data_IF_111540481474
#
_entry.id   IF_111540481474
#
_cell.length_a   1.000
_cell.length_b   1.000
_cell.length_c   1.000
_cell.angle_alpha   90.00
_cell.angle_beta   90.00
_cell.angle_gamma   90.00
#
_symmetry.space_group_name_H-M   'P 1'
#
loop_
_entity.id
_entity.type
_entity.pdbx_description
1 polymer ?
#
# COMPACT_ATOMS: atom_id res chain seq x y z
N UNK A 1 10.16 11.89 -10.43
CA UNK A 1 8.94 11.51 -10.00
C UNK A 1 9.38 11.54 -8.69
N UNK A 2 8.09 10.95 -7.66
CA UNK A 2 8.89 10.54 -6.19
C UNK A 2 8.12 8.85 -6.55
N UNK A 3 9.44 8.34 -5.38
CA UNK A 3 9.24 7.33 -5.22
C UNK A 3 9.01 6.74 -3.80
N UNK A 4 8.61 5.46 -3.93
CA UNK A 4 7.87 4.16 -2.48
C UNK A 4 9.26 4.05 -2.09
N UNK A 5 9.13 4.16 -0.98
CA UNK A 5 9.86 3.43 0.43
C UNK A 5 9.53 2.80 1.61
N UNK A 6 10.03 1.60 1.83
CA UNK A 6 9.65 1.21 2.77
C UNK A 6 9.41 2.56 4.01
N UNK A 7 10.50 3.05 4.19
CA UNK A 7 10.06 4.38 5.66
C UNK A 7 9.15 5.40 5.19
N UNK A 8 8.79 5.01 4.01
CA UNK A 8 7.37 6.25 3.98
C UNK A 8 6.17 5.38 4.30
N UNK A 9 5.57 4.41 4.90
CA UNK A 9 4.87 3.81 5.50
C UNK A 9 5.08 4.02 6.80
N UNK A 10 3.97 4.87 7.98
CA UNK A 10 3.61 5.83 8.44
C UNK A 10 3.86 4.02 8.88
N UNK A 11 4.06 4.28 10.67
CA UNK A 11 4.19 3.29 12.13
C UNK A 11 2.81 3.21 11.92
N UNK A 12 1.99 3.64 12.24
CA UNK A 12 0.27 3.48 12.57
C UNK A 12 -0.50 2.71 11.42
N UNK A 13 0.09 3.13 10.15
CA UNK A 13 -0.46 1.97 9.03
C UNK A 13 0.14 0.65 9.02
N UNK A 14 1.05 0.75 9.61
CA UNK A 14 2.33 -0.67 9.38
C UNK A 14 1.24 -1.35 10.63
N UNK A 15 1.30 -0.81 11.92
CA UNK A 15 0.70 -1.29 13.07
C UNK A 15 -0.59 -2.39 12.69
N UNK A 16 -1.70 -1.17 11.87
CA UNK A 16 -3.18 -1.64 11.56
C UNK A 16 -2.69 -2.79 10.39
N UNK A 17 -1.74 -2.74 9.68
CA UNK A 17 -1.99 -4.21 8.56
C UNK A 17 -1.41 -5.28 9.30
N UNK A 18 -0.30 -5.32 10.18
CA UNK A 18 -0.17 -6.45 11.33
C UNK A 18 -1.35 -6.77 12.07
N UNK A 19 -2.04 -6.13 12.82
CA UNK A 19 -3.87 -6.48 12.95
C UNK A 19 -4.49 -7.34 12.10
N UNK A 20 -4.30 -6.87 10.82
CA UNK A 20 -5.17 -7.58 9.68
C UNK A 20 -4.66 -9.07 9.56
N UNK A 21 -2.99 -9.28 9.55
CA UNK A 21 -2.62 -10.20 9.14
C UNK A 21 -2.59 -11.05 10.65
N UNK A 22 -2.97 -10.59 11.87
CA UNK A 22 -3.12 -11.43 12.80
C UNK A 22 -5.26 -12.14 12.79
N UNK A 23 -6.26 -11.34 12.12
CA UNK A 23 -7.06 -11.66 12.07
C UNK A 23 -7.70 -12.28 10.95
N UNK A 24 -6.44 -12.75 10.06
CA UNK A 24 -6.33 -13.48 8.87
C UNK A 24 -7.06 -12.63 7.07
N UNK A 25 -7.57 -11.24 7.66
CA UNK A 25 -7.97 -10.46 6.49
C UNK A 25 -7.26 -10.40 5.68
N UNK A 26 -5.91 -10.79 6.03
CA UNK A 26 -4.65 -10.30 5.29
C UNK A 26 -3.61 -11.35 5.20
N UNK A 27 -3.28 -12.09 4.42
CA UNK A 27 -2.36 -12.94 4.43
C UNK A 27 -0.35 -12.15 4.68
N UNK A 28 -0.14 -13.38 5.51
CA UNK A 28 1.19 -12.60 5.68
C UNK A 28 2.34 -12.55 4.43
N UNK A 29 1.91 -13.86 2.88
CA UNK A 29 2.51 -13.81 2.32
C UNK A 29 2.21 -12.06 1.09
N UNK A 30 0.62 -11.97 1.36
CA UNK A 30 0.73 -10.68 0.64
C UNK A 30 1.28 -9.45 1.94
N UNK A 31 1.41 -9.47 2.70
CA UNK A 31 2.35 -8.17 3.37
C UNK A 31 3.86 -8.54 2.55
N UNK A 32 4.11 -9.66 2.88
CA UNK A 32 5.41 -9.51 1.81
C UNK A 32 5.55 -9.01 0.47
N UNK A 33 4.50 -9.36 -0.26
CA UNK A 33 4.03 -8.86 -1.81
C UNK A 33 4.46 -7.15 -1.47
N UNK A 34 3.45 -6.70 -0.60
CA UNK A 34 3.56 -5.31 -0.42
C UNK A 34 4.86 -4.63 -0.28
N UNK A 35 5.50 -5.34 1.15
CA UNK A 35 6.93 -4.65 1.20
C UNK A 35 8.19 -4.91 0.27
N UNK A 36 8.29 -5.92 -1.15
CA UNK A 36 8.94 -6.09 -1.92
C UNK A 36 8.60 -5.28 -2.92
N UNK A 37 7.48 -4.92 -3.35
CA UNK A 37 7.09 -3.69 -3.99
C UNK A 37 7.77 -2.37 -3.78
N UNK A 38 7.59 -2.27 -2.64
CA UNK A 38 8.02 -1.02 -1.96
C UNK A 38 9.01 -0.93 -2.08
N UNK A 39 10.65 -1.81 -1.97
CA UNK A 39 11.97 -1.89 -1.87
C UNK A 39 12.19 -2.07 -3.90
N UNK A 40 11.52 -2.17 -4.56
CA UNK A 40 11.53 -1.34 -5.63
C UNK A 40 12.05 -0.16 -6.09
N UNK A 41 11.58 0.58 -4.91
CA UNK A 41 11.57 1.96 -5.14
C UNK A 41 10.74 2.10 -6.49
N UNK A 42 9.49 1.85 -6.18
CA UNK A 42 8.39 2.26 -7.82
C UNK A 42 8.26 3.27 -8.06
N UNK A 43 8.25 4.41 -8.74
CA UNK A 43 7.81 5.79 -8.96
C UNK A 43 6.54 6.05 -9.00
N UNK A 44 5.87 6.57 -8.77
CA UNK A 44 4.10 6.93 -8.36
C UNK A 44 4.08 8.79 -8.72
N UNK A 45 3.25 9.29 -8.76
CA UNK A 45 1.90 10.21 -9.38
C UNK A 45 2.39 11.08 -8.04
N UNK A 46 2.52 12.93 -8.17
CA UNK A 46 2.50 13.48 -7.33
C UNK A 46 1.06 13.90 -6.81
N UNK A 47 0.11 13.52 -7.16
CA UNK A 47 -1.39 13.36 -6.59
C UNK A 47 -1.99 12.06 -6.18
N UNK A 48 -2.97 12.00 -5.90
CA UNK A 48 -3.41 10.22 -5.48
C UNK A 48 -3.24 9.53 -6.43
N UNK A 49 -2.57 7.92 -5.86
CA UNK A 49 -2.66 6.84 -6.59
C UNK A 49 -3.01 6.02 -6.05
N UNK A 50 -2.91 4.73 -6.56
CA UNK A 50 -3.64 3.38 -5.79
C UNK A 50 -2.91 2.17 -6.49
N UNK A 51 -2.45 1.07 -5.92
CA UNK A 51 -1.87 -0.21 -6.58
C UNK A 51 -2.86 -1.37 -5.64
N UNK A 52 -3.37 -1.97 -6.79
CA UNK A 52 -4.07 -3.58 -6.14
C UNK A 52 -3.35 -4.73 -6.09
N UNK A 53 -2.80 -4.98 -5.15
CA UNK A 53 -3.01 -6.45 -4.71
C UNK A 53 -4.19 -7.34 -4.36
N UNK A 54 -3.32 -8.55 -4.20
CA UNK A 54 -4.81 -10.05 -4.46
C UNK A 54 -5.81 -9.55 -3.15
N UNK A 55 -5.02 -8.90 -2.33
CA UNK A 55 -6.42 -8.72 -0.93
C UNK A 55 -6.04 -7.71 -0.34
N UNK A 56 -5.47 -6.41 -1.20
CA UNK A 56 -5.43 -5.32 -0.92
C UNK A 56 -5.53 -4.07 -1.38
N UNK A 57 -5.56 -2.84 -1.67
CA UNK A 57 -5.25 -1.91 -1.93
C UNK A 57 -4.05 -0.99 -1.73
N UNK A 58 -2.95 -0.30 -1.57
CA UNK A 58 -2.08 0.62 -1.28
C UNK A 58 -3.02 2.09 -1.87
N UNK A 59 -2.90 2.63 -1.20
CA UNK A 59 -3.37 4.39 -1.71
C UNK A 59 -2.52 5.09 -0.69
N UNK A 60 -1.94 5.87 -1.89
CA UNK A 60 -0.97 7.32 -1.41
C UNK A 60 -1.18 8.33 -2.05
N UNK A 61 -0.17 9.29 -1.91
CA UNK A 61 -0.94 10.62 -2.81
C UNK A 61 0.86 11.15 -2.30
N UNK A 62 1.66 11.37 -3.21
CA UNK A 62 3.03 11.92 -3.65
C UNK A 62 4.04 10.40 -2.81
N UNK A 63 4.86 10.40 -2.76
CA UNK A 63 6.03 9.52 -1.60
C UNK A 63 5.09 8.96 -0.58
N UNK A 64 3.91 9.26 0.19
CA UNK A 64 3.30 9.09 1.35
C UNK A 64 1.82 8.54 1.45
N UNK A 65 2.30 7.49 1.88
CA UNK A 65 1.21 6.00 1.67
C UNK A 65 0.17 6.32 2.39
N UNK A 66 -0.95 6.70 2.39
CA UNK A 66 -1.96 7.12 3.61
C UNK A 66 -2.95 6.06 4.01
N UNK A 67 -3.29 5.34 3.28
CA UNK A 67 -4.34 3.98 3.70
C UNK A 67 -4.44 2.76 2.57
N UNK A 68 -4.71 1.38 3.41
CA UNK A 68 -5.27 0.66 2.85
C UNK A 68 -6.29 0.34 2.47
N UNK A 69 -7.23 -0.33 1.41
CA UNK A 69 -8.61 -0.46 1.23
C UNK A 69 -8.88 -2.28 0.80
N UNK A 70 -10.11 -2.24 1.46
CA UNK A 70 -10.30 -4.51 0.91
C UNK A 70 -10.25 -3.98 -0.54
N UNK A 71 -10.09 -5.17 -1.27
CA UNK A 71 -10.81 -5.28 -2.61
C UNK A 71 -12.26 -4.81 -3.55
N UNK A 72 -13.05 -4.91 -2.57
CA UNK A 72 -14.07 -4.41 -2.36
C UNK A 72 -14.82 -3.22 -2.56
N UNK A 73 -13.50 -2.41 -2.25
CA UNK A 73 -13.85 -0.93 -1.94
C UNK A 73 -13.39 -0.48 -2.73
N UNK A 74 -13.96 1.26 -3.36
CA UNK A 74 -13.62 1.79 -4.43
C UNK A 74 -12.41 3.05 -4.28
N UNK A 75 -10.84 2.82 -4.76
CA UNK A 75 -9.92 3.76 -4.28
C UNK A 75 -10.23 4.95 -5.21
N UNK A 76 -9.58 6.32 -5.18
CA UNK A 76 -9.32 7.17 -5.87
C UNK A 76 -8.14 7.49 -5.93
N UNK A 77 -7.97 8.05 -7.35
CA UNK A 77 -6.60 8.55 -8.32
C UNK A 77 -6.32 7.67 -9.12
N UNK A 78 -5.09 7.96 -9.42
CA UNK A 78 -4.58 6.92 -10.78
C UNK A 78 -4.28 5.74 -10.34
N UNK A 79 -4.36 4.76 -11.28
CA UNK A 79 -4.03 3.26 -10.94
C UNK A 79 -2.34 3.14 -10.95
N UNK A 80 -1.90 2.86 -10.67
CA UNK A 80 -0.35 2.76 -10.84
C UNK A 80 -0.05 0.68 -10.86
N UNK A 81 0.75 0.56 -12.35
CA UNK A 81 0.93 -1.24 -12.15
C UNK A 81 1.64 -1.91 -11.52
#
# INVERSE_FOLDING_TARGET
MPKIRRHNLPPALYDHLLDRVQQRSVSAQQLRLMLRWMDTQPEVPNGRWFKRFPELIVCGEGELIKTFLLPSQAPTGREIP
#
